data_IF_045948676481
#
_entry.id   IF_045948676481
#
_cell.length_a   1.000
_cell.length_b   1.000
_cell.length_c   1.000
_cell.angle_alpha   90.00
_cell.angle_beta   90.00
_cell.angle_gamma   90.00
#
_symmetry.space_group_name_H-M   'P 1'
#
loop_
_entity.id
_entity.type
_entity.pdbx_description
1 polymer ?
#
# COMPACT_ATOMS: atom_id res chain seq x y z
N UNK A 1 10.05 -3.57 -2.66
CA UNK A 1 9.47 -4.70 -1.55
C UNK A 1 9.07 -5.98 -2.50
N UNK A 2 9.16 -7.22 -1.47
CA UNK A 2 9.54 -8.38 -2.77
C UNK A 2 7.89 -9.09 -2.61
N UNK A 3 6.96 -8.31 -2.12
CA UNK A 3 5.57 -8.69 -2.16
C UNK A 3 5.09 -9.45 -1.06
N UNK A 4 5.95 -10.03 -0.05
CA UNK A 4 6.25 -11.11 0.61
C UNK A 4 5.79 -11.02 1.65
N UNK A 5 4.53 -9.59 2.24
CA UNK A 5 4.05 -8.85 3.80
C UNK A 5 4.06 -10.59 4.34
N UNK A 6 2.66 -11.85 3.85
CA UNK A 6 2.71 -12.64 4.73
C UNK A 6 3.45 -13.48 5.20
N UNK A 7 4.46 -13.74 4.38
CA UNK A 7 5.66 -14.11 5.68
C UNK A 7 6.22 -13.67 6.76
N UNK A 8 5.60 -12.33 7.20
CA UNK A 8 5.92 -11.88 8.35
C UNK A 8 7.51 -11.21 8.44
N UNK A 9 8.18 -11.19 7.60
CA UNK A 9 9.98 -10.76 7.20
C UNK A 9 9.81 -9.51 7.11
N UNK A 10 10.95 -8.86 8.05
CA UNK A 10 10.99 -7.45 7.73
C UNK A 10 12.77 -7.23 8.00
N UNK A 11 13.20 -6.24 7.81
CA UNK A 11 14.41 -5.73 8.05
C UNK A 11 14.94 -4.16 8.37
N UNK A 12 15.58 -4.08 9.20
CA UNK A 12 15.93 -2.73 9.78
C UNK A 12 17.40 -2.85 9.31
N UNK A 13 17.92 -1.62 9.24
CA UNK A 13 19.32 -0.84 8.67
C UNK A 13 19.58 0.41 9.54
N UNK A 14 20.22 0.15 10.54
CA UNK A 14 20.94 1.92 11.41
C UNK A 14 22.30 1.44 12.17
N UNK A 15 22.37 2.60 12.61
CA UNK A 15 23.69 2.83 12.97
C UNK A 15 24.47 1.16 14.25
N UNK A 16 25.04 1.00 14.26
CA UNK A 16 25.53 -0.30 15.13
C UNK A 16 24.67 0.07 17.11
N UNK A 17 24.78 0.94 17.35
CA UNK A 17 24.35 1.45 18.52
C UNK A 17 22.52 1.11 18.65
N UNK A 18 22.04 1.68 17.67
CA UNK A 18 20.47 1.78 17.40
C UNK A 18 19.99 -0.12 17.28
N UNK A 19 20.89 -0.35 16.44
CA UNK A 19 20.65 -2.38 16.16
C UNK A 19 20.86 -2.80 17.40
N UNK A 20 21.49 -2.47 18.22
CA UNK A 20 21.81 -3.60 19.86
C UNK A 20 20.90 -3.49 20.39
N UNK A 21 20.19 -2.25 20.58
CA UNK A 21 18.85 -1.74 21.01
C UNK A 21 17.61 -2.95 20.66
N UNK A 22 17.63 -2.20 19.54
CA UNK A 22 16.22 -3.44 18.57
C UNK A 22 16.98 -4.96 18.86
N UNK A 23 17.84 -5.08 18.88
CA UNK A 23 18.12 -6.60 18.67
C UNK A 23 17.96 -6.88 20.55
N UNK A 24 18.79 -6.14 21.49
CA UNK A 24 17.76 -6.58 22.73
C UNK A 24 16.33 -6.35 22.92
N UNK A 25 15.52 -5.66 22.50
CA UNK A 25 13.85 -5.41 22.51
C UNK A 25 13.59 -6.78 21.92
N UNK A 26 14.13 -7.16 20.62
CA UNK A 26 13.22 -8.42 19.56
C UNK A 26 13.72 -9.30 20.51
N UNK A 27 15.00 -9.90 21.16
CA UNK A 27 14.95 -11.10 21.55
C UNK A 27 14.29 -11.17 23.26
N UNK A 28 14.16 -10.21 23.58
CA UNK A 28 13.38 -9.91 25.13
C UNK A 28 11.70 -10.27 25.33
N UNK A 29 11.23 -9.64 23.46
CA UNK A 29 9.61 -10.33 23.25
C UNK A 29 9.70 -11.98 22.61
N UNK A 30 10.32 -11.62 21.65
CA UNK A 30 10.49 -13.40 20.97
C UNK A 30 11.77 -13.48 20.16
N UNK A 31 12.80 -14.52 20.47
CA UNK A 31 13.73 -14.73 20.41
C UNK A 31 13.69 -15.73 18.54
N UNK A 32 12.68 -15.92 18.32
CA UNK A 32 12.55 -17.00 17.31
C UNK A 32 11.31 -16.41 16.75
N UNK A 33 11.30 -14.94 16.22
CA UNK A 33 10.74 -14.75 14.99
C UNK A 33 10.27 -15.16 13.80
N UNK A 34 11.41 -15.45 13.52
CA UNK A 34 11.36 -15.82 11.47
C UNK A 34 11.62 -17.33 11.56
N UNK A 35 10.74 -18.17 11.39
CA UNK A 35 10.55 -19.77 10.55
C UNK A 35 11.72 -19.74 10.01
N UNK A 36 11.93 -20.97 9.34
CA UNK A 36 12.91 -21.36 8.34
C UNK A 36 12.63 -21.37 7.27
N UNK A 37 11.40 -21.82 7.08
CA UNK A 37 10.50 -21.73 5.55
C UNK A 37 10.36 -19.93 5.13
N UNK A 38 10.46 -18.83 6.49
CA UNK A 38 10.62 -17.71 5.84
C UNK A 38 11.82 -17.04 5.56
N UNK A 39 13.18 -17.63 6.23
CA UNK A 39 14.14 -17.34 6.04
C UNK A 39 14.49 -17.56 4.51
N UNK A 40 14.36 -18.88 4.28
CA UNK A 40 14.73 -19.30 2.85
C UNK A 40 13.89 -18.79 2.12
N UNK A 41 12.53 -18.16 1.77
CA UNK A 41 11.96 -17.77 0.85
C UNK A 41 12.05 -16.28 0.45
N UNK A 42 12.75 -15.65 2.15
CA UNK A 42 13.36 -14.37 1.71
C UNK A 42 14.94 -14.42 1.24
N UNK A 43 15.45 -14.92 1.85
CA UNK A 43 16.95 -15.24 0.81
C UNK A 43 16.68 -15.19 -0.69
N UNK A 44 15.89 -16.24 -0.90
CA UNK A 44 15.77 -16.38 -2.27
C UNK A 44 14.96 -15.19 -3.14
N UNK A 45 13.95 -14.52 -2.30
CA UNK A 45 13.30 -12.89 -3.11
C UNK A 45 14.92 -12.63 -3.27
N UNK A 46 15.50 -12.02 -2.02
CA UNK A 46 16.67 -10.92 -2.63
C UNK A 46 17.78 -11.57 -3.56
N UNK A 47 17.90 -12.37 -3.82
CA UNK A 47 18.57 -13.44 -4.95
C UNK A 47 17.83 -13.32 -6.43
N UNK A 48 16.53 -12.80 -6.00
CA UNK A 48 15.63 -12.61 -7.66
C UNK A 48 15.51 -11.24 -7.70
N UNK A 49 15.96 -10.46 -7.18
CA UNK A 49 15.96 -8.83 -7.06
C UNK A 49 15.26 -8.34 -8.42
N UNK A 50 16.13 -8.26 -9.39
CA UNK A 50 15.58 -8.30 -11.00
C UNK A 50 13.93 -8.37 -10.99
N UNK A 51 13.52 -9.86 -10.34
CA UNK A 51 12.17 -9.95 -10.96
C UNK A 51 10.82 -8.63 -10.17
N UNK A 52 11.36 -8.60 -8.92
CA UNK A 52 10.91 -7.41 -7.62
C UNK A 52 11.14 -6.29 -8.55
N UNK A 53 12.41 -6.04 -9.28
CA UNK A 53 13.04 -4.76 -9.56
C UNK A 53 11.30 -4.23 -10.77
N UNK A 54 11.50 -4.84 -11.71
CA UNK A 54 10.24 -5.00 -12.10
C UNK A 54 8.82 -4.93 -12.15
N UNK A 55 8.74 -5.78 -11.07
CA UNK A 55 7.29 -5.41 -10.12
C UNK A 55 6.93 -4.05 -9.30
N UNK A 56 8.13 -3.59 -9.32
CA UNK A 56 7.87 -2.43 -8.36
C UNK A 56 7.82 -0.66 -9.47
N UNK A 57 8.52 -1.51 -10.52
CA UNK A 57 8.78 -0.43 -11.63
C UNK A 57 7.39 -0.32 -12.14
N UNK A 58 6.45 -1.31 -12.48
CA UNK A 58 4.55 -1.19 -12.92
C UNK A 58 4.13 -0.78 -11.58
N UNK A 59 4.22 -0.93 -10.61
CA UNK A 59 3.05 -1.08 -9.71
C UNK A 59 3.88 1.27 -9.29
N UNK A 60 4.87 1.52 -9.71
CA UNK A 60 5.11 3.05 -9.41
C UNK A 60 4.83 3.44 -10.85
N UNK A 61 4.77 3.12 -11.79
CA UNK A 61 4.03 3.99 -12.94
C UNK A 61 2.55 3.61 -12.87
N UNK A 62 2.00 2.59 -12.51
CA UNK A 62 0.33 2.48 -12.65
C UNK A 62 0.15 3.41 -11.26
N UNK A 63 0.92 3.63 -10.04
CA UNK A 63 0.54 4.54 -8.85
C UNK A 63 0.10 6.12 -9.37
N UNK A 64 1.80 6.35 -10.07
CA UNK A 64 1.82 7.58 -10.72
C UNK A 64 0.99 7.94 -11.88
N UNK A 65 0.57 7.31 -12.63
CA UNK A 65 -0.80 7.94 -13.46
C UNK A 65 -2.35 7.99 -12.87
N UNK A 66 -2.58 6.63 -11.83
CA UNK A 66 -3.48 6.82 -11.02
C UNK A 66 -3.75 7.94 -9.92
N UNK A 67 -2.53 8.49 -9.84
CA UNK A 67 -2.59 9.54 -8.73
C UNK A 67 -3.08 11.14 -9.98
N UNK A 68 -2.49 11.09 -11.04
CA UNK A 68 -2.95 12.32 -11.84
C UNK A 68 -4.40 12.13 -12.32
N UNK A 69 -4.70 10.60 -12.61
CA UNK A 69 -6.37 10.89 -13.17
C UNK A 69 -6.67 11.55 -11.89
N UNK A 70 -7.12 10.75 -10.63
CA UNK A 70 -7.95 11.43 -9.50
C UNK A 70 -8.01 12.76 -9.40
N UNK A 71 -6.24 13.57 -9.34
CA UNK A 71 -6.45 15.25 -9.29
C UNK A 71 -6.97 15.34 -10.75
N UNK A 72 -7.08 15.40 -11.90
CA UNK A 72 -7.73 15.78 -13.01
C UNK A 72 -9.36 15.99 -12.58
N UNK A 73 -9.66 14.62 -11.56
CA UNK A 73 -11.28 14.85 -11.18
C UNK A 73 -11.28 15.28 -10.13
N UNK A 74 -10.13 16.40 -9.28
CA UNK A 74 -10.51 17.59 -8.38
C UNK A 74 -10.20 16.23 -6.95
N UNK A 75 -9.86 15.17 -6.88
CA UNK A 75 -8.99 14.61 -6.14
C UNK A 75 -7.73 15.07 -5.27
N UNK A 76 -8.29 15.20 -3.52
CA UNK A 76 -7.14 15.50 -3.12
C UNK A 76 -5.83 14.15 -3.14
N UNK A 77 -5.01 14.49 -3.71
CA UNK A 77 -4.02 12.82 -3.40
C UNK A 77 -2.85 13.11 -2.85
N UNK A 78 -2.30 12.79 -1.71
CA UNK A 78 -0.89 12.74 -1.20
C UNK A 78 -0.31 12.43 -2.04
N UNK A 79 0.88 12.88 -1.78
CA UNK A 79 2.67 11.96 -2.50
C UNK A 79 2.67 10.75 -1.69
N UNK A 80 2.99 10.07 -2.65
CA UNK A 80 2.92 8.38 -1.79
C UNK A 80 4.30 7.79 -3.05
N UNK A 81 5.08 7.20 -1.73
CA UNK A 81 6.22 5.95 -2.67
C UNK A 81 6.34 4.66 -1.85
N UNK A 82 4.79 4.20 -1.73
CA UNK A 82 4.05 3.50 -1.56
C UNK A 82 3.39 2.37 -2.59
N UNK A 83 2.81 1.30 -1.87
CA UNK A 83 2.09 0.28 -3.26
C UNK A 83 0.69 0.90 -3.09
N UNK A 84 0.20 2.19 -2.54
CA UNK A 84 -0.96 2.63 -2.20
C UNK A 84 -1.16 4.04 -2.21
N UNK A 85 -2.22 4.68 -2.60
CA UNK A 85 -2.01 5.62 -2.01
C UNK A 85 -3.34 6.68 -1.34
N UNK A 86 -3.28 7.37 -0.64
CA UNK A 86 -4.42 7.85 0.34
C UNK A 86 -4.82 9.34 0.04
N UNK A 87 -6.16 9.45 -0.45
CA UNK A 87 -6.93 10.16 -1.21
C UNK A 87 -8.37 10.89 -0.61
N UNK A 88 -8.78 11.87 -0.69
CA UNK A 88 -9.79 12.90 -0.02
C UNK A 88 -10.50 13.18 -1.74
N UNK A 89 -11.97 12.22 -1.34
CA UNK A 89 -12.80 12.65 -2.64
C UNK A 89 -13.19 14.09 -2.79
N UNK A 90 -13.70 14.15 -3.85
CA UNK A 90 -14.37 15.69 -4.53
C UNK A 90 -15.43 15.40 -4.56
N UNK A 91 -16.25 16.49 -4.08
CA UNK A 91 -18.10 16.15 -4.47
C UNK A 91 -18.94 15.21 -3.81
N UNK A 92 -18.32 14.27 -2.79
CA UNK A 92 -18.68 13.51 -2.59
C UNK A 92 -17.67 12.81 -1.25
N UNK A 93 -18.17 12.56 -0.21
CA UNK A 93 -17.92 12.03 1.27
C UNK A 93 -16.88 10.78 0.71
N UNK A 94 -15.73 10.89 1.56
CA UNK A 94 -15.07 9.22 1.86
C UNK A 94 -15.80 8.52 2.44
N UNK A 95 -16.81 8.44 3.08
CA UNK A 95 -17.88 7.18 3.58
C UNK A 95 -18.79 6.86 2.21
N UNK A 96 -19.23 7.62 1.40
CA UNK A 96 -20.32 7.57 0.29
C UNK A 96 -19.37 7.00 -0.96
N UNK A 97 -17.97 7.22 -0.99
CA UNK A 97 -17.59 6.43 -2.08
C UNK A 97 -16.67 5.72 -1.58
N UNK A 98 -16.71 5.00 -0.44
CA UNK A 98 -16.44 4.04 0.00
C UNK A 98 -17.74 3.02 -0.19
N UNK A 99 -18.57 2.76 0.46
CA UNK A 99 -19.96 2.25 0.58
C UNK A 99 -20.26 2.18 -0.85
N UNK A 100 -19.73 3.27 -2.11
CA UNK A 100 -19.94 2.61 -3.36
C UNK A 100 -19.45 2.04 -3.97
N UNK A 101 -17.95 2.29 -3.86
CA UNK A 101 -16.99 0.71 -4.49
C UNK A 101 -17.30 -0.63 -3.71
N UNK A 102 -17.60 -0.52 -2.56
CA UNK A 102 -17.74 -1.86 -2.41
C UNK A 102 -19.31 -2.55 -2.76
N UNK A 103 -20.22 -1.85 -2.98
CA UNK A 103 -21.63 -2.35 -3.60
C UNK A 103 -20.97 -3.02 -5.03
N UNK A 104 -20.05 -2.21 -5.67
CA UNK A 104 -19.21 -2.53 -7.03
C UNK A 104 -18.03 -3.47 -6.71
N UNK A 105 -17.39 -3.87 -5.47
CA UNK A 105 -16.75 -5.05 -5.23
C UNK A 105 -15.66 -4.69 -5.15
N UNK A 106 -15.25 -3.38 -5.04
CA UNK A 106 -13.96 -2.76 -5.13
C UNK A 106 -13.97 -2.49 -3.65
N UNK A 107 -12.81 -3.32 -2.62
CA UNK A 107 -12.38 -2.88 -1.73
C UNK A 107 -11.18 -2.02 -0.77
N UNK A 108 -11.37 -1.23 -0.96
CA UNK A 108 -10.70 -0.04 -0.46
C UNK A 108 -10.60 0.18 1.58
N UNK A 109 -9.31 0.48 1.76
CA UNK A 109 -9.56 0.90 3.20
C UNK A 109 -10.46 2.16 3.71
N UNK A 110 -10.95 2.38 4.56
CA UNK A 110 -11.70 3.79 5.58
C UNK A 110 -10.97 3.47 6.67
N UNK A 111 -10.64 4.67 7.20
CA UNK A 111 -10.43 4.91 8.44
C UNK A 111 -11.51 6.53 9.30
N UNK A 112 -12.60 6.23 9.45
CA UNK A 112 -13.44 6.75 9.89
C UNK A 112 -13.02 7.33 11.71
N UNK A 113 -12.11 6.93 12.00
CA UNK A 113 -12.18 7.16 13.80
C UNK A 113 -10.74 7.35 13.90
N UNK A 114 -9.56 8.10 12.89
CA UNK A 114 -8.41 8.56 12.80
C UNK A 114 -8.50 9.77 12.07
N UNK A 115 -8.72 10.75 12.84
CA UNK A 115 -8.99 12.24 13.00
C UNK A 115 -8.18 12.55 11.13
N UNK A 116 -7.00 12.60 11.77
CA UNK A 116 -6.11 13.09 10.18
C UNK A 116 -6.82 12.49 8.78
N UNK A 117 -6.90 11.07 9.15
CA UNK A 117 -7.39 10.82 7.28
C UNK A 117 -8.80 10.17 7.63
N UNK A 118 -9.60 10.70 8.51
CA UNK A 118 -11.20 10.37 8.69
C UNK A 118 -11.81 10.88 7.25
N UNK A 119 -11.20 11.64 6.42
CA UNK A 119 -11.99 12.38 5.02
C UNK A 119 -11.20 11.62 4.19
N UNK A 120 -10.60 10.48 4.21
CA UNK A 120 -9.86 9.78 3.34
C UNK A 120 -9.79 8.28 3.35
N UNK A 121 -9.90 7.55 1.82
CA UNK A 121 -9.68 6.75 1.12
C UNK A 121 -8.17 6.42 1.11
N UNK A 122 -7.89 4.70 1.40
CA UNK A 122 -6.33 4.30 1.05
C UNK A 122 -6.71 3.10 0.15
N UNK A 123 -5.96 3.09 -1.51
CA UNK A 123 -6.72 2.39 -2.34
C UNK A 123 -5.12 1.88 -2.83
N UNK A 124 -5.14 0.56 -2.77
CA UNK A 124 -4.16 -0.02 -2.77
C UNK A 124 -3.82 -0.21 -4.69
N UNK A 125 -2.75 0.28 -5.09
CA UNK A 125 -2.14 -0.10 -6.69
C UNK A 125 -2.18 -1.20 -7.02
N UNK A 126 -3.37 -1.71 -7.66
CA UNK A 126 -3.08 -3.67 -8.69
C UNK A 126 -2.72 -3.12 -9.74
N UNK A 127 -3.36 -3.48 -11.10
CA UNK A 127 -2.33 -4.24 -12.31
C UNK A 127 -3.80 -2.77 -12.92
N UNK A 128 -2.68 -2.32 -13.84
CA UNK A 128 -3.33 -1.03 -14.25
C UNK A 128 -4.48 -1.23 -15.12
N UNK A 129 -5.08 -2.45 -15.68
CA UNK A 129 -6.91 -2.56 -15.99
C UNK A 129 -7.24 -2.44 -14.62
N UNK A 130 -7.30 -3.33 -13.48
CA UNK A 130 -7.83 -2.79 -12.28
C UNK A 130 -7.58 -1.39 -11.58
N UNK A 131 -6.64 -0.92 -12.01
CA UNK A 131 -6.90 0.62 -11.72
C UNK A 131 -7.67 1.43 -12.55
N UNK A 132 -7.63 1.42 -14.03
CA UNK A 132 -8.88 2.00 -14.71
C UNK A 132 -10.09 1.61 -14.23
N UNK A 133 -10.36 0.11 -13.96
CA UNK A 133 -11.35 -0.04 -13.59
C UNK A 133 -12.12 0.69 -12.61
N UNK A 134 -11.28 0.88 -11.27
CA UNK A 134 -11.65 1.57 -10.23
C UNK A 134 -12.15 3.57 -10.14
N UNK A 135 -10.78 3.95 -11.29
CA UNK A 135 -11.15 5.05 -11.54
C UNK A 135 -12.64 5.50 -12.46
N UNK A 136 -12.49 4.47 -13.82
CA UNK A 136 -13.87 4.81 -14.20
C UNK A 136 -15.36 4.16 -13.01
N UNK A 137 -15.20 3.62 -12.02
CA UNK A 137 -15.96 3.68 -11.44
C UNK A 137 -15.59 4.73 -10.13
N UNK A 138 -15.23 5.39 -9.87
CA UNK A 138 -15.54 6.82 -9.21
C UNK A 138 -16.21 7.54 -10.06
N UNK A 139 -15.63 7.86 -11.16
CA UNK A 139 -16.48 8.80 -12.37
C UNK A 139 -17.68 8.31 -12.11
N UNK A 140 -18.34 7.41 -12.45
CA UNK A 140 -19.93 7.12 -12.29
C UNK A 140 -20.61 7.52 -11.28
N UNK A 141 -20.15 7.36 -9.96
CA UNK A 141 -20.55 8.61 -8.92
C UNK A 141 -20.74 9.77 -9.11
N UNK A 142 -19.87 10.49 -9.73
CA UNK A 142 -19.24 12.12 -9.37
C UNK A 142 -20.28 12.36 -10.58
N UNK A 143 -21.14 11.71 -11.93
CA UNK A 143 -21.60 11.94 -12.96
C UNK A 143 -22.77 12.21 -12.14
#
# INVERSE_FOLDING_TARGET
>A
DASLAGLRVGYGIGSPKLMAVINAVKNSVNPYNVDSIAEVLATAAVQSWDYYEDSCAKIMATRDWFSQELKAIGFDVLPSKTNFVLVKPHGVTAGQLFDYLQSKKIYVRYFPKVERISDRLRISIGTQDEMERVLMTIQELQA
#
